data_IF_161775896794
#
_entry.id   IF_161775896794
#
_cell.length_a   1.000
_cell.length_b   1.000
_cell.length_c   1.000
_cell.angle_alpha   90.00
_cell.angle_beta   90.00
_cell.angle_gamma   90.00
#
_symmetry.space_group_name_H-M   'P 1'
#
loop_
_entity.id
_entity.type
_entity.pdbx_description
1 polymer ?
#
# COMPACT_ATOMS: atom_id res chain seq x y z
N UNK A 1 -7.00 1.00 -7.91
CA UNK A 1 -7.83 0.66 -6.77
C UNK A 1 -8.26 1.68 -6.17
N UNK A 2 -9.67 1.46 -5.78
CA UNK A 2 -10.56 2.76 -4.65
C UNK A 2 -11.15 2.11 -3.24
N UNK A 3 -10.04 0.89 -2.81
CA UNK A 3 -9.88 0.54 -1.59
C UNK A 3 -9.70 1.72 -0.28
N UNK A 4 -8.66 2.91 -0.86
CA UNK A 4 -8.08 3.62 0.39
C UNK A 4 -8.90 5.14 -0.07
N UNK A 5 -10.04 5.12 -0.26
CA UNK A 5 -10.47 6.28 -0.59
C UNK A 5 -11.16 6.50 0.78
N UNK A 6 -11.33 7.86 1.16
CA UNK A 6 -10.98 9.63 0.56
C UNK A 6 -9.67 9.46 0.34
N UNK A 7 -8.92 8.78 1.30
CA UNK A 7 -7.36 9.23 1.52
C UNK A 7 -6.35 8.95 0.63
N UNK A 8 -6.53 7.93 -0.05
CA UNK A 8 -5.88 7.79 -1.60
C UNK A 8 -7.43 7.41 -2.43
N UNK A 9 -6.69 8.36 -4.09
CA UNK A 9 -7.83 7.94 -4.78
C UNK A 9 -7.21 7.73 -6.23
N UNK A 10 -8.37 6.78 -7.03
CA UNK A 10 -7.33 6.54 -8.22
C UNK A 10 -6.73 7.31 -8.87
N UNK A 11 -5.17 7.27 -9.43
CA UNK A 11 -4.28 8.30 -10.09
C UNK A 11 -3.51 8.99 -9.54
N UNK A 12 -3.84 8.96 -7.94
CA UNK A 12 -2.78 9.50 -7.08
C UNK A 12 -1.01 8.58 -7.16
N UNK A 13 -0.44 9.73 -6.79
CA UNK A 13 1.23 9.32 -6.85
C UNK A 13 1.34 9.03 -5.12
N UNK A 14 2.44 8.06 -4.93
CA UNK A 14 2.13 8.23 -3.39
C UNK A 14 3.97 7.94 -3.67
N UNK A 15 5.13 8.85 -2.63
CA UNK A 15 6.36 8.53 -2.27
C UNK A 15 6.44 7.88 -1.36
N UNK A 16 6.51 6.98 -1.41
CA UNK A 16 6.57 5.47 0.15
C UNK A 16 8.08 5.84 0.30
N UNK A 17 8.05 6.00 1.79
CA UNK A 17 9.98 6.34 3.04
C UNK A 17 9.50 4.87 3.32
N UNK A 18 10.75 4.03 3.55
CA UNK A 18 11.19 2.97 4.20
C UNK A 18 10.39 3.37 5.93
N UNK A 19 10.43 2.65 6.60
CA UNK A 19 10.02 2.09 7.54
C UNK A 19 10.87 1.23 8.86
N UNK A 20 10.96 1.35 9.50
CA UNK A 20 11.26 0.05 10.81
C UNK A 20 9.93 -0.56 10.44
N UNK A 21 9.99 -2.09 10.68
CA UNK A 21 8.86 -3.10 10.89
C UNK A 21 8.41 -2.70 11.70
N UNK A 22 9.00 -2.70 12.87
CA UNK A 22 8.85 -2.67 14.29
C UNK A 22 8.36 -1.44 14.86
N UNK A 23 8.34 -0.30 14.16
CA UNK A 23 7.55 0.72 14.40
C UNK A 23 6.61 0.89 13.62
N UNK A 24 5.68 0.43 12.78
CA UNK A 24 4.30 0.00 12.25
C UNK A 24 3.33 -0.71 13.38
N UNK A 25 2.85 0.76 13.57
CA UNK A 25 1.26 0.27 14.52
C UNK A 25 0.16 0.24 14.20
N UNK A 26 -0.76 0.20 14.93
CA UNK A 26 -2.09 0.88 14.69
C UNK A 26 -2.37 1.80 14.03
N UNK A 27 -3.63 1.94 12.94
CA UNK A 27 -3.53 3.79 12.27
C UNK A 27 -2.84 3.91 11.27
N UNK A 28 -1.49 3.72 11.33
CA UNK A 28 -0.29 3.75 9.96
C UNK A 28 -1.29 2.80 8.56
N UNK A 29 -1.03 4.00 7.87
CA UNK A 29 -0.96 3.08 6.27
C UNK A 29 0.06 2.65 5.75
N UNK A 30 0.28 1.39 5.07
CA UNK A 30 1.73 0.94 4.72
C UNK A 30 1.64 0.17 3.34
N UNK A 31 2.54 0.17 2.78
CA UNK A 31 3.07 -0.26 1.55
C UNK A 31 3.51 -1.47 1.83
N UNK A 32 3.00 -2.83 1.44
CA UNK A 32 3.22 -3.44 1.48
C UNK A 32 3.10 -5.13 0.55
N UNK A 33 3.94 -6.07 0.20
CA UNK A 33 3.57 -6.81 -0.65
C UNK A 33 3.42 -8.29 -0.23
N UNK A 34 2.48 -8.73 -0.82
CA UNK A 34 1.82 -10.81 -0.50
C UNK A 34 2.90 -11.30 -1.31
N UNK A 35 3.37 -12.65 -0.83
CA UNK A 35 4.08 -13.21 -1.57
C UNK A 35 3.27 -14.01 -2.69
N UNK A 36 3.85 -13.83 -3.66
CA UNK A 36 2.99 -13.88 -5.54
C UNK A 36 2.58 -12.76 -5.96
N UNK A 37 2.34 -11.66 -5.35
CA UNK A 37 2.09 -9.99 -5.68
C UNK A 37 2.66 -8.84 -6.16
N UNK A 38 3.76 -9.52 -5.56
CA UNK A 38 5.15 -8.06 -5.42
C UNK A 38 4.96 -7.36 -6.86
N UNK A 39 4.53 -7.53 -7.59
CA UNK A 39 4.34 -6.27 -8.59
C UNK A 39 3.38 -5.55 -8.70
N UNK A 40 2.56 -5.26 -7.78
CA UNK A 40 1.13 -5.03 -7.38
C UNK A 40 0.84 -4.61 -5.63
N UNK A 41 1.81 -3.51 -5.19
CA UNK A 41 2.10 -3.37 -3.77
C UNK A 41 0.35 -3.18 -3.27
N UNK A 42 0.03 -3.68 -2.17
CA UNK A 42 -1.42 -3.15 -1.50
C UNK A 42 -0.53 -1.74 -0.60
N UNK A 43 -1.72 -0.61 -0.49
CA UNK A 43 -1.61 0.13 0.50
C UNK A 43 -2.76 0.39 1.46
N UNK A 44 -2.54 -0.34 2.55
CA UNK A 44 -3.71 -0.67 3.71
C UNK A 44 -3.81 0.11 5.01
N UNK A 45 -4.49 0.57 5.66
CA UNK A 45 -4.48 0.54 6.86
C UNK A 45 -4.16 -0.07 7.94
N UNK A 46 -3.27 0.05 8.71
CA UNK A 46 -2.92 -0.84 9.84
C UNK A 46 -4.68 -1.09 10.81
N UNK A 47 -5.19 -2.50 11.03
CA UNK A 47 -6.26 -2.47 12.04
C UNK A 47 -5.80 -2.65 13.51
N UNK A 48 -4.63 -3.76 13.79
CA UNK A 48 -4.35 -4.05 14.75
C UNK A 48 -3.07 -5.33 14.64
N UNK A 49 -2.72 -5.54 15.48
CA UNK A 49 -1.78 -7.06 15.50
C UNK A 49 -2.20 -7.90 16.48
N UNK A 50 -2.32 -9.05 15.73
CA UNK A 50 -2.29 -10.13 16.09
C UNK A 50 -1.47 -11.61 16.53
N UNK A 51 -1.11 -11.93 18.16
CA UNK A 51 -0.44 -12.88 18.35
C UNK A 51 -0.95 -14.26 17.27
N UNK A 52 -0.19 -15.18 16.91
CA UNK A 52 -0.19 -16.71 16.48
C UNK A 52 -1.63 -16.87 17.64
N UNK A 53 -2.52 -17.98 17.27
CA UNK A 53 -3.59 -18.50 17.53
C UNK A 53 -4.74 -17.35 18.01
N UNK A 54 -4.90 -15.74 17.60
CA UNK A 54 -5.49 -15.13 18.80
C UNK A 54 -6.61 -14.73 17.05
N UNK A 55 -7.72 -14.78 17.74
CA UNK A 55 -9.32 -14.25 17.03
C UNK A 55 -8.40 -13.26 15.60
N UNK A 56 -8.30 -13.37 14.36
CA UNK A 56 -7.70 -11.79 13.57
C UNK A 56 -8.78 -10.84 13.63
N UNK A 57 -10.25 -11.18 13.76
CA UNK A 57 -11.33 -10.06 14.45
C UNK A 57 -12.57 -11.04 14.62
N UNK A 58 -13.56 -10.40 15.99
CA UNK A 58 -14.39 -10.93 16.43
C UNK A 58 -14.97 -11.84 15.63
N UNK A 59 -15.06 -13.38 16.11
CA UNK A 59 -15.39 -14.48 15.78
C UNK A 59 -14.76 -14.89 14.17
N UNK A 60 -13.51 -14.04 14.38
CA UNK A 60 -12.84 -14.67 13.36
C UNK A 60 -12.27 -15.86 13.57
N UNK A 61 -11.23 -16.74 12.50
CA UNK A 61 -10.31 -17.93 12.70
C UNK A 61 -9.36 -17.33 13.16
N UNK A 62 -8.49 -18.40 14.34
CA UNK A 62 -7.00 -18.05 14.43
C UNK A 62 -6.29 -17.81 13.81
N UNK A 63 -5.24 -16.46 14.11
CA UNK A 63 -4.07 -16.33 13.32
C UNK A 63 -3.14 -17.63 12.91
N UNK A 64 -2.74 -17.94 11.81
CA UNK A 64 -1.97 -18.65 11.12
C UNK A 64 -0.56 -18.49 11.73
N UNK A 65 -0.08 -17.46 12.38
CA UNK A 65 1.03 -16.82 12.91
C UNK A 65 0.88 -15.50 13.20
N UNK A 66 1.74 -14.48 13.71
CA UNK A 66 1.61 -13.47 14.44
C UNK A 66 1.91 -12.23 13.30
N UNK A 67 0.40 -11.36 13.30
CA UNK A 67 1.24 -9.90 12.40
C UNK A 67 0.08 -9.14 11.99
N UNK A 68 0.20 -7.91 11.00
CA UNK A 68 -1.10 -7.10 11.12
C UNK A 68 -2.25 -7.22 10.03
N UNK A 69 -3.23 -7.01 11.06
CA UNK A 69 -4.75 -6.77 10.46
C UNK A 69 -5.25 -6.04 9.33
N UNK A 70 -5.19 -5.97 8.05
CA UNK A 70 -5.36 -4.92 7.34
C UNK A 70 -6.48 -4.06 6.71
N UNK A 71 -7.10 -3.19 6.70
CA UNK A 71 -8.11 -3.08 5.87
C UNK A 71 -7.62 -1.75 5.05
N UNK A 72 -7.83 -1.95 3.79
CA UNK A 72 -8.67 -0.74 3.06
C UNK A 72 -9.59 0.31 3.49
N UNK A 73 -9.64 1.83 3.54
CA UNK A 73 -10.30 2.79 4.56
C UNK A 73 -11.76 2.60 3.56
N UNK A 74 -11.54 2.35 2.29
CA UNK A 74 -12.89 2.08 1.65
C UNK A 74 -13.44 0.49 1.59
N UNK A 75 -13.03 -0.51 2.12
CA UNK A 75 -13.34 -2.10 2.01
C UNK A 75 -14.42 -2.29 2.87
N UNK A 76 -15.45 -2.95 2.72
CA UNK A 76 -16.09 -3.70 3.95
C UNK A 76 -15.51 -4.67 4.75
N UNK A 77 -14.39 -5.24 4.20
CA UNK A 77 -14.16 -6.43 5.09
C UNK A 77 -12.89 -6.12 5.46
N UNK A 78 -12.28 -6.49 6.32
CA UNK A 78 -10.83 -6.66 6.91
C UNK A 78 -10.12 -7.17 5.39
N UNK A 79 -8.87 -7.09 5.17
CA UNK A 79 -8.07 -8.06 3.48
C UNK A 79 -8.00 -9.18 3.72
N UNK A 80 -7.67 -9.99 4.94
CA UNK A 80 -7.49 -11.21 5.45
C UNK A 80 -8.83 -12.21 5.31
N UNK A 81 -10.01 -11.25 5.38
CA UNK A 81 -11.47 -11.80 5.38
C UNK A 81 -11.74 -11.98 3.81
N UNK A 82 -11.24 -11.07 3.09
CA UNK A 82 -11.72 -10.52 1.71
C UNK A 82 -11.18 -11.56 0.53
N UNK A 83 -10.48 -12.61 0.69
CA UNK A 83 -9.58 -13.85 -0.69
C UNK A 83 -9.30 -14.83 0.86
N UNK A 84 -9.44 -16.38 0.02
CA UNK A 84 -9.41 -17.41 1.09
C UNK A 84 -7.87 -17.29 1.30
N UNK A 85 -7.73 -17.08 2.27
CA UNK A 85 -6.37 -17.46 3.41
C UNK A 85 -5.04 -16.93 3.54
N UNK A 86 -5.04 -15.53 2.98
CA UNK A 86 -3.88 -14.99 3.18
C UNK A 86 -3.79 -14.49 4.91
N UNK A 87 -3.13 -14.63 5.63
CA UNK A 87 -3.17 -14.66 6.98
C UNK A 87 -2.39 -13.72 7.35
N UNK A 88 -2.05 -13.13 8.71
CA UNK A 88 -1.89 -11.76 9.47
C UNK A 88 -0.41 -10.90 8.15
N UNK A 89 -0.44 -9.79 7.64
CA UNK A 89 0.64 -9.30 7.28
C UNK A 89 1.87 -9.07 7.86
N UNK A 90 2.61 -9.86 7.16
CA UNK A 90 4.29 -10.24 8.19
C UNK A 90 5.07 -8.66 7.82
N UNK A 91 6.00 -8.54 9.25
CA UNK A 91 6.46 -7.05 8.99
C UNK A 91 7.62 -7.11 8.05
N UNK A 92 8.27 -8.26 7.61
CA UNK A 92 8.99 -8.23 6.69
C UNK A 92 8.54 -8.09 5.21
N UNK A 93 6.85 -7.93 5.58
CA UNK A 93 6.33 -7.86 4.06
C UNK A 93 6.22 -6.19 3.64
N UNK A 94 6.59 -5.71 4.88
CA UNK A 94 6.64 -3.81 4.48
C UNK A 94 7.54 -3.17 3.84
N UNK A 95 6.94 -2.63 3.16
CA UNK A 95 7.94 -2.25 1.83
C UNK A 95 8.04 -0.33 2.61
N UNK A 96 7.57 0.40 3.51
CA UNK A 96 7.29 1.71 4.15
C UNK A 96 5.99 1.72 4.34
N UNK A 97 5.97 3.33 4.15
CA UNK A 97 4.65 4.47 4.58
C UNK A 97 4.84 5.08 3.45
N UNK A 98 3.54 5.62 3.33
CA UNK A 98 3.10 7.13 2.01
C UNK A 98 3.28 8.02 3.10
N UNK A 99 4.89 8.72 2.59
CA UNK A 99 5.29 10.12 3.14
C UNK A 99 4.75 11.53 2.52
N UNK A 100 3.87 11.42 1.29
CA UNK A 100 3.16 12.14 0.48
C UNK A 100 2.23 11.44 -0.64
N UNK A 101 1.26 12.15 -0.46
CA UNK A 101 -0.07 11.89 -1.59
C UNK A 101 0.40 13.05 -2.82
N UNK A 102 0.36 12.92 -4.17
CA UNK A 102 0.22 13.38 -4.99
C UNK A 102 -0.80 13.81 -5.84
N UNK A 103 -1.56 14.49 -5.47
CA UNK A 103 -3.52 14.24 -5.40
C UNK A 103 -3.06 14.77 -7.47
N UNK A 104 -3.95 13.29 -8.29
CA UNK A 104 -4.27 13.44 -9.53
C UNK A 104 -3.17 12.86 -10.66
N UNK A 105 -3.85 12.25 -11.45
CA UNK A 105 -3.18 11.72 -12.87
C UNK A 105 -1.78 12.43 -13.18
N UNK A 106 -0.92 12.08 -13.10
CA UNK A 106 0.41 12.84 -13.47
C UNK A 106 0.15 13.39 -15.37
N UNK A 107 -0.37 12.41 -15.47
CA UNK A 107 -0.26 11.99 -17.24
C UNK A 107 -0.47 13.40 -17.76
N UNK A 108 -1.48 14.16 -17.68
CA UNK A 108 -2.17 15.12 -18.14
C UNK A 108 -0.87 16.57 -18.03
N UNK A 109 -0.05 16.27 -16.17
CA UNK A 109 0.62 17.03 -16.18
C UNK A 109 2.43 17.27 -16.99
N UNK A 110 2.39 15.55 -16.85
CA UNK A 110 3.61 15.39 -17.95
C UNK A 110 3.52 15.80 -19.34
N UNK A 111 2.18 15.63 -19.90
CA UNK A 111 2.02 15.99 -21.34
C UNK A 111 1.86 17.09 -21.56
N UNK A 112 2.19 17.98 -20.65
CA UNK A 112 1.89 19.79 -20.83
C UNK A 112 3.37 20.34 -20.49
N UNK A 113 3.87 19.72 -19.45
CA UNK A 113 5.52 19.78 -19.10
C UNK A 113 6.70 19.12 -19.72
N UNK A 114 6.10 17.99 -20.07
CA UNK A 114 7.52 17.25 -20.70
C UNK A 114 7.89 17.22 -21.96
N UNK A 115 7.45 18.54 -22.80
CA UNK A 115 7.59 19.16 -24.13
C UNK A 115 8.82 19.92 -24.34
N UNK A 116 9.51 20.33 -22.97
CA UNK A 116 10.40 21.10 -22.74
C UNK A 116 11.60 20.59 -23.07
N UNK A 117 12.65 20.49 -23.48
CA UNK A 117 13.70 19.37 -24.00
C UNK A 117 13.41 18.03 -24.77
N UNK A 118 13.48 18.36 -26.06
CA UNK A 118 14.88 17.93 -27.00
C UNK A 118 15.13 19.14 -27.39
N UNK A 119 16.17 19.70 -27.44
CA UNK A 119 16.99 20.45 -28.02
C UNK A 119 17.55 19.33 -29.29
N UNK A 120 17.16 19.55 -30.33
CA UNK A 120 18.09 18.98 -31.63
C UNK A 120 19.48 19.31 -31.39
N UNK A 121 20.87 18.12 -30.65
CA UNK A 121 21.63 18.68 -31.05
C UNK A 121 21.82 18.57 -33.09
N UNK A 122 22.11 19.64 -33.68
CA UNK A 122 23.10 19.59 -34.84
C UNK A 122 24.06 18.70 -34.93
N UNK A 123 23.31 17.50 -36.08
CA UNK A 123 23.94 16.79 -36.87
C UNK A 123 25.16 17.73 -37.83
N UNK A 124 26.16 17.89 -37.49
CA UNK A 124 27.29 18.35 -37.89
C UNK A 124 28.79 18.98 -37.08
N UNK A 125 29.29 17.99 -36.09
CA UNK A 125 30.63 18.68 -35.99
C UNK A 125 31.34 16.59 -35.71
#
# INVERSE_FOLDING_TARGET
SSSMEPVLLPGDMIIVKSVDPEEVGKGHIIVFDTPGQEESPYVHRVIKWVDAGEPMWNLGPPAPYSGLITKGDNNKYFDQASAASIGPVKKEWIKGKPLFILRGPLKPLIDRYGKIRRNKRDPDV
#
